data_IF_736694860575
#
_entry.id   IF_736694860575
#
_cell.length_a   1.000
_cell.length_b   1.000
_cell.length_c   1.000
_cell.angle_alpha   90.00
_cell.angle_beta   90.00
_cell.angle_gamma   90.00
#
_symmetry.space_group_name_H-M   'P 1'
#
loop_
_entity.id
_entity.type
_entity.pdbx_description
1 polymer ?
#
# COMPACT_ATOMS: atom_id res chain seq x y z
N UNK A 1 3.11 2.72 14.80
CA UNK A 1 4.93 3.18 14.02
C UNK A 1 4.40 3.47 12.58
N UNK A 2 3.53 3.45 12.00
CA UNK A 2 3.30 3.61 10.62
C UNK A 2 4.08 2.70 9.95
N UNK A 3 4.27 1.42 10.41
CA UNK A 3 4.70 0.25 9.85
C UNK A 3 3.59 -0.70 9.56
N UNK A 4 3.96 -2.02 8.45
CA UNK A 4 3.06 -3.05 8.41
C UNK A 4 4.39 -4.40 8.79
N UNK A 5 3.56 -5.16 9.63
CA UNK A 5 4.28 -6.23 10.52
C UNK A 5 3.55 -7.18 9.46
N UNK A 6 4.40 -8.81 9.14
CA UNK A 6 3.93 -9.98 8.56
C UNK A 6 4.45 -10.98 9.71
N UNK A 7 3.09 -11.56 10.56
CA UNK A 7 3.83 -12.44 11.77
C UNK A 7 3.06 -14.08 11.07
N UNK A 8 4.40 -15.21 11.54
CA UNK A 8 3.55 -16.52 11.90
C UNK A 8 2.86 -16.87 12.69
N UNK A 9 1.63 -16.82 12.73
CA UNK A 9 0.89 -17.51 13.96
C UNK A 9 0.97 -18.42 14.75
N UNK A 10 2.18 -19.51 13.90
CA UNK A 10 1.85 -20.40 14.58
C UNK A 10 3.13 -20.38 15.41
N UNK A 11 4.36 -19.69 14.81
CA UNK A 11 5.56 -19.58 15.73
C UNK A 11 5.63 -18.16 16.46
N UNK A 12 4.55 -17.01 16.65
CA UNK A 12 4.62 -15.83 17.09
C UNK A 12 5.86 -15.01 16.37
N UNK A 13 6.48 -15.22 15.25
CA UNK A 13 7.73 -15.04 14.67
C UNK A 13 7.45 -13.66 13.90
N UNK A 14 8.29 -12.67 14.20
CA UNK A 14 7.52 -11.51 12.91
C UNK A 14 8.66 -11.90 11.54
N UNK A 15 7.67 -11.77 10.39
CA UNK A 15 8.30 -12.31 9.19
C UNK A 15 8.99 -11.37 8.62
N UNK A 16 8.46 -9.92 8.48
CA UNK A 16 8.59 -9.34 7.90
C UNK A 16 7.90 -7.51 8.84
N UNK A 17 9.03 -6.57 8.48
CA UNK A 17 8.58 -5.16 8.55
C UNK A 17 8.75 -4.43 7.71
N UNK A 18 7.49 -3.72 7.19
CA UNK A 18 7.97 -2.56 6.06
C UNK A 18 7.73 -1.25 6.93
N UNK A 19 7.86 -0.47 6.10
CA UNK A 19 7.89 0.96 6.37
C UNK A 19 6.96 1.48 5.57
N UNK A 20 5.72 1.70 5.71
CA UNK A 20 4.72 3.09 5.02
C UNK A 20 4.95 4.17 4.82
N UNK A 21 5.26 4.95 6.13
CA UNK A 21 5.80 6.32 6.49
C UNK A 21 4.27 6.97 6.67
N UNK A 22 2.92 6.08 6.87
CA UNK A 22 2.03 6.89 7.11
C UNK A 22 0.89 5.56 8.22
N UNK A 23 -0.25 6.20 8.62
CA UNK A 23 -0.89 4.95 9.19
C UNK A 23 -1.69 4.58 8.29
N UNK A 24 -2.13 3.18 7.62
CA UNK A 24 -3.04 2.81 7.12
C UNK A 24 -4.58 2.10 7.99
N UNK A 25 -5.33 2.75 7.39
CA UNK A 25 -6.91 2.61 7.90
C UNK A 25 -7.43 1.58 7.27
N UNK A 26 -7.32 0.75 6.43
CA UNK A 26 -7.83 -0.73 6.02
C UNK A 26 -6.40 -1.23 5.41
N UNK A 27 -6.52 -2.40 6.13
CA UNK A 27 -5.69 -3.55 5.70
C UNK A 27 -6.19 -4.68 5.13
N UNK A 28 -6.00 -5.95 4.34
CA UNK A 28 -6.83 -7.18 3.67
C UNK A 28 -6.05 -8.01 2.67
N UNK A 29 -6.07 -9.11 3.38
CA UNK A 29 -5.04 -9.96 2.24
C UNK A 29 -6.05 -9.87 0.69
N UNK A 30 -5.50 -10.33 -0.50
CA UNK A 30 -6.17 -11.20 -1.15
C UNK A 30 -6.39 -12.33 -1.43
N UNK A 31 -6.78 -13.03 -2.27
CA UNK A 31 -7.29 -14.67 -2.36
C UNK A 31 -6.10 -15.56 -2.15
N UNK A 32 -5.21 -14.98 -2.37
CA UNK A 32 -3.81 -15.64 -2.51
C UNK A 32 -3.09 -15.80 -1.50
N UNK A 33 -2.61 -14.83 -0.82
CA UNK A 33 -2.26 -14.48 0.62
C UNK A 33 -0.88 -13.78 0.17
N UNK A 34 -0.95 -13.25 -1.33
CA UNK A 34 0.45 -12.51 -1.81
C UNK A 34 0.37 -11.14 -1.97
N UNK A 35 -0.56 -10.76 -1.48
CA UNK A 35 -1.03 -9.44 -1.83
C UNK A 35 -1.84 -9.02 -0.87
N UNK A 36 -1.69 -7.51 -0.34
CA UNK A 36 -2.11 -6.50 0.41
C UNK A 36 -2.63 -5.93 0.64
N UNK A 37 -4.20 -5.74 0.26
CA UNK A 37 -4.80 -4.58 0.19
C UNK A 37 -4.82 -3.40 1.18
N UNK A 38 -4.23 -1.87 0.06
CA UNK A 38 -4.11 -1.02 1.50
C UNK A 38 -5.00 0.02 0.94
N UNK A 39 -5.16 1.32 1.63
CA UNK A 39 -5.75 2.47 1.45
C UNK A 39 -5.34 3.22 0.57
N UNK A 40 -4.11 2.76 0.10
CA UNK A 40 -2.98 3.65 -0.39
C UNK A 40 -2.63 3.04 -2.00
N UNK A 41 -2.65 1.74 -1.83
CA UNK A 41 -2.12 0.99 -3.07
C UNK A 41 -2.40 -0.95 -2.35
N UNK A 42 -1.72 -1.56 -3.34
CA UNK A 42 -1.31 -3.21 -2.95
C UNK A 42 -0.41 -3.14 -2.80
N UNK A 43 -0.09 -3.92 -1.75
CA UNK A 43 1.86 -4.29 -1.57
C UNK A 43 1.81 -6.11 -1.70
N UNK A 44 3.23 -6.23 -2.80
CA UNK A 44 3.57 -7.28 -2.59
C UNK A 44 4.22 -8.13 -1.38
N UNK A 45 3.47 -8.78 -1.10
CA UNK A 45 3.93 -10.14 0.32
C UNK A 45 4.22 -11.35 -0.19
N UNK A 46 4.39 -11.66 -1.57
CA UNK A 46 5.06 -12.95 -2.06
C UNK A 46 6.32 -13.09 -1.50
N UNK A 47 7.19 -12.55 -1.63
CA UNK A 47 8.58 -13.02 -0.94
C UNK A 47 8.62 -13.07 0.21
N UNK A 48 7.72 -13.43 0.87
CA UNK A 48 7.48 -14.34 2.19
C UNK A 48 7.86 -15.79 1.80
N UNK A 49 7.12 -16.38 0.78
CA UNK A 49 7.68 -17.78 0.55
C UNK A 49 8.76 -18.74 -0.12
N UNK A 50 9.99 -17.52 -0.12
CA UNK A 50 11.09 -17.88 -0.66
C UNK A 50 11.83 -17.88 1.10
N UNK A 51 12.70 -19.35 0.87
CA UNK A 51 13.32 -19.36 2.31
C UNK A 51 14.37 -18.46 2.28
N UNK A 52 14.72 -17.55 2.54
CA UNK A 52 16.38 -16.60 2.56
C UNK A 52 16.63 -17.12 4.16
N UNK A 53 17.72 -17.69 4.25
CA UNK A 53 18.77 -17.74 5.22
C UNK A 53 18.67 -16.72 6.03
N UNK A 54 18.18 -17.22 7.71
CA UNK A 54 17.69 -16.26 8.52
C UNK A 54 19.66 -15.63 9.18
N UNK A 55 19.58 -14.24 8.76
CA UNK A 55 20.05 -13.57 10.21
C UNK A 55 20.15 -12.00 9.58
N UNK A 56 19.02 -10.80 10.25
CA UNK A 56 19.36 -9.93 10.17
C UNK A 56 17.92 -9.65 10.82
N UNK A 57 17.94 -8.51 12.07
CA UNK A 57 17.08 -7.97 12.49
C UNK A 57 16.17 -7.29 11.87
N UNK A 58 15.35 -7.58 11.92
CA UNK A 58 13.72 -7.09 11.38
C UNK A 58 13.80 -5.48 10.74
N UNK A 59 14.38 -5.16 10.33
CA UNK A 59 14.88 -3.60 9.60
C UNK A 59 13.64 -3.45 8.68
N UNK A 60 13.36 -2.46 9.06
CA UNK A 60 12.06 -1.75 8.02
C UNK A 60 12.40 -1.81 6.54
N UNK A 61 12.10 -2.47 5.97
CA UNK A 61 12.22 -2.12 4.23
C UNK A 61 10.98 -1.37 3.66
N UNK A 62 11.51 -1.19 2.57
CA UNK A 62 10.02 -0.48 2.01
C UNK A 62 9.50 -1.23 0.98
N UNK A 63 7.67 -0.96 0.96
CA UNK A 63 7.06 -2.01 0.55
C UNK A 63 7.17 -2.08 -0.91
N UNK A 64 6.86 -3.35 -0.95
CA UNK A 64 7.24 -3.07 -3.13
C UNK A 64 5.41 -3.38 -3.39
N UNK A 65 4.97 -2.26 -3.80
CA UNK A 65 3.62 -2.04 -4.85
C UNK A 65 3.29 -2.56 -6.02
N UNK A 66 2.07 -2.73 -6.26
CA UNK A 66 1.66 -3.42 -7.87
C UNK A 66 0.67 -2.75 -7.76
N UNK A 67 0.40 -2.03 -9.08
CA UNK A 67 -0.76 -1.15 -9.34
C UNK A 67 -0.25 0.22 -9.40
N UNK A 68 -1.31 0.88 -9.72
CA UNK A 68 -1.62 2.02 -9.30
C UNK A 68 -1.31 2.71 -6.92
N UNK A 69 -0.90 3.39 -7.01
CA UNK A 69 -0.79 3.74 -5.36
C UNK A 69 -0.76 5.26 -5.45
N UNK A 70 -1.37 6.15 -3.98
CA UNK A 70 -1.61 6.96 -3.19
C UNK A 70 -0.14 7.14 -2.94
N UNK A 71 0.70 8.47 -3.28
CA UNK A 71 1.60 8.64 -2.44
C UNK A 71 1.28 8.94 -0.61
N UNK A 72 2.34 9.25 -0.47
CA UNK A 72 2.23 9.09 1.38
C UNK A 72 1.44 10.38 1.90
N UNK A 73 2.44 11.67 1.17
CA UNK A 73 1.58 12.59 1.21
C UNK A 73 0.03 13.41 0.50
N UNK A 74 -0.40 12.03 -0.06
CA UNK A 74 -1.53 12.07 -0.70
C UNK A 74 -1.98 13.06 -2.04
N UNK A 75 -0.58 14.03 -2.31
CA UNK A 75 -0.27 14.66 -3.62
C UNK A 75 0.08 14.19 -4.83
N UNK A 76 -0.18 12.77 -4.60
CA UNK A 76 0.31 12.20 -6.19
C UNK A 76 -0.23 10.86 -6.04
N UNK A 77 -1.14 10.33 -7.37
CA UNK A 77 -1.34 8.62 -8.18
C UNK A 77 -0.27 8.77 -8.76
N UNK A 78 0.54 7.42 -8.00
CA UNK A 78 1.53 6.50 -9.02
C UNK A 78 1.31 5.67 -9.19
N UNK A 79 2.42 5.17 -10.49
CA UNK A 79 2.72 3.85 -10.67
C UNK A 79 3.93 3.50 -10.74
N UNK A 80 3.96 2.29 -9.47
CA UNK A 80 5.72 2.28 -9.06
C UNK A 80 6.34 3.55 -8.37
N UNK A 81 7.99 3.82 -9.57
CA UNK A 81 8.83 4.79 -9.17
C UNK A 81 7.90 6.34 -10.17
N UNK A 82 7.51 5.48 -11.14
CA UNK A 82 6.28 7.27 -12.30
C UNK A 82 5.50 7.57 -11.32
N UNK A 83 4.95 9.45 -10.99
CA UNK A 83 4.18 10.25 -10.91
C UNK A 83 3.22 10.45 -12.22
N UNK A 84 2.22 9.94 -11.72
CA UNK A 84 1.42 10.30 -12.90
C UNK A 84 0.30 11.17 -13.08
N UNK A 85 -0.19 11.82 -11.38
CA UNK A 85 -0.98 12.71 -11.65
C UNK A 85 -1.32 13.57 -10.27
N UNK A 86 -1.23 14.80 -10.26
CA UNK A 86 -0.52 15.96 -9.25
C UNK A 86 -2.19 16.24 -8.85
N UNK A 87 -2.63 15.98 -7.69
CA UNK A 87 -3.52 15.91 -6.95
C UNK A 87 -3.84 17.88 -6.37
N UNK A 88 -4.57 18.46 -6.73
CA UNK A 88 -5.14 19.97 -6.05
C UNK A 88 -5.38 19.62 -4.90
N UNK A 89 -5.16 20.88 -3.91
CA UNK A 89 -5.68 20.37 -2.58
C UNK A 89 -6.81 20.01 -2.03
N UNK A 90 -7.90 20.41 -3.02
CA UNK A 90 -9.15 20.07 -2.64
C UNK A 90 -9.88 19.28 -3.03
N UNK A 91 -8.63 18.16 -3.95
CA UNK A 91 -8.89 16.67 -4.27
C UNK A 91 -8.03 16.12 -3.63
N UNK A 92 -7.35 16.34 -2.96
CA UNK A 92 -6.29 15.44 -1.61
C UNK A 92 -7.14 14.57 -0.86
N UNK A 93 -7.28 13.01 -1.30
CA UNK A 93 -7.90 12.26 0.02
C UNK A 93 -7.79 12.45 1.57
N UNK A 94 -9.21 12.53 2.55
CA UNK A 94 -8.91 12.07 3.50
C UNK A 94 -9.01 10.64 3.91
N UNK A 95 -9.77 9.59 2.58
CA UNK A 95 -8.94 8.77 3.27
C UNK A 95 -9.59 7.61 1.68
N UNK A 96 -9.15 6.98 1.13
CA UNK A 96 -8.97 6.20 -0.17
C UNK A 96 -9.25 4.97 0.30
N UNK A 97 -9.10 4.11 -1.23
CA UNK A 97 -9.23 2.40 -1.54
C UNK A 97 -8.87 2.58 -2.85
N UNK A 98 -8.03 1.37 -3.11
CA UNK A 98 -7.22 0.96 -4.57
C UNK A 98 -8.00 -0.03 -4.73
N UNK A 99 -8.32 -0.38 -5.66
CA UNK A 99 -8.91 -1.82 -6.40
C UNK A 99 -8.49 -2.25 -7.94
N UNK A 100 -7.74 -2.86 -8.64
CA UNK A 100 -7.02 -3.05 -9.77
C UNK A 100 -6.66 -2.11 -10.18
N UNK A 101 -6.94 -1.09 -11.51
CA UNK A 101 -6.03 -0.11 -12.11
C UNK A 101 -6.75 0.98 -11.51
N UNK A 102 -7.91 1.25 -10.54
CA UNK A 102 -8.64 2.37 -10.00
C UNK A 102 -8.10 2.54 -8.39
N UNK A 103 -8.47 4.36 -8.06
CA UNK A 103 -8.52 4.45 -6.77
C UNK A 103 -9.50 5.75 -6.95
N UNK A 104 -10.26 5.17 -5.76
CA UNK A 104 -11.35 6.17 -5.00
C UNK A 104 -10.70 6.54 -3.56
N UNK A 105 -11.51 7.63 -3.76
CA UNK A 105 -11.29 8.74 -2.83
C UNK A 105 -12.00 9.36 -2.08
N UNK A 106 -12.21 9.50 -1.04
CA UNK A 106 -12.95 10.53 -0.31
C UNK A 106 -12.22 11.68 0.29
N UNK A 107 -12.62 12.95 0.22
CA UNK A 107 -11.93 14.50 0.75
C UNK A 107 -12.86 14.83 1.76
N UNK A 108 -11.96 15.37 2.77
CA UNK A 108 -13.07 16.01 3.99
C UNK A 108 -13.83 16.93 4.20
N UNK A 109 -14.12 17.50 2.76
CA UNK A 109 -15.59 18.45 2.49
C UNK A 109 -16.09 17.16 2.10
N UNK A 110 -16.18 16.37 1.80
CA UNK A 110 -17.81 15.33 1.64
C UNK A 110 -17.67 14.32 0.41
N UNK A 111 -16.55 15.10 -0.80
CA UNK A 111 -16.73 14.06 -2.06
C UNK A 111 -16.04 13.66 -2.13
N UNK A 112 -16.64 12.49 -3.30
CA UNK A 112 -16.20 11.25 -3.50
C UNK A 112 -15.54 11.63 -5.29
N UNK A 113 -14.29 11.10 -5.71
CA UNK A 113 -13.52 11.00 -7.47
C UNK A 113 -13.02 9.56 -7.49
N UNK A 114 -12.98 8.95 -8.37
CA UNK A 114 -12.60 7.90 -9.17
C UNK A 114 -11.59 7.97 -10.16
N UNK A 115 -10.47 7.62 -9.98
CA UNK A 115 -9.35 7.93 -11.03
C UNK A 115 -8.89 6.22 -11.61
N UNK A 116 -9.19 6.09 -12.72
CA UNK A 116 -8.63 4.85 -13.45
C UNK A 116 -7.79 5.09 -14.08
N UNK A 117 -6.64 3.98 -13.67
CA UNK A 117 -5.25 4.41 -14.52
C UNK A 117 -5.35 3.42 -15.55
N UNK A 118 -4.96 4.39 -16.61
CA UNK A 118 -5.22 3.04 -18.10
C UNK A 118 -3.72 2.90 -18.07
N UNK A 119 -3.25 1.56 -19.08
CA UNK A 119 -1.91 0.89 -19.19
C UNK A 119 -2.10 1.18 -20.65
N UNK A 120 -1.11 2.08 -21.74
CA UNK A 120 -1.04 2.17 -22.60
C UNK A 120 -0.04 0.33 -23.33
#
# INVERSE_FOLDING_TARGET
DNTVKVWDARSSECLQTLHIGKALHSISFDVTNSYLHTDIGVIDVSVLSSPKPSSVIAQPQHPQYYGPTLSIDGMWIKYGPKKLLWLPSEYRPSCSVVSGEAIAAGVGNGRVWICEVLQK
#
